data_IF_339310490828
#
_entry.id   IF_339310490828
#
_cell.length_a   1.000
_cell.length_b   1.000
_cell.length_c   1.000
_cell.angle_alpha   90.00
_cell.angle_beta   90.00
_cell.angle_gamma   90.00
#
_symmetry.space_group_name_H-M   'P 1'
#
loop_
_entity.id
_entity.type
_entity.pdbx_description
1 polymer ?
#
# COMPACT_ATOMS: atom_id res chain seq x y z
N UNK A 1 36.47 37.85 -36.84
CA UNK A 1 37.61 38.77 -37.24
C UNK A 1 38.49 37.97 -35.63
N UNK A 2 39.64 37.86 -36.19
CA UNK A 2 40.78 37.17 -35.48
C UNK A 2 40.56 36.53 -34.06
N UNK A 3 41.13 35.49 -34.15
CA UNK A 3 42.01 35.32 -33.84
C UNK A 3 43.13 34.87 -32.29
N UNK A 4 43.37 33.69 -32.26
CA UNK A 4 44.97 32.45 -31.78
C UNK A 4 45.45 33.34 -30.39
N UNK A 5 45.80 32.40 -29.72
CA UNK A 5 46.98 31.68 -30.02
C UNK A 5 47.52 30.62 -28.31
N UNK A 6 47.49 29.39 -28.56
CA UNK A 6 48.35 29.01 -27.31
C UNK A 6 49.31 29.38 -26.48
N UNK A 7 49.40 28.27 -25.52
CA UNK A 7 51.16 27.76 -25.39
C UNK A 7 51.40 26.97 -24.37
N UNK A 8 51.31 25.50 -25.04
CA UNK A 8 52.30 24.71 -23.82
C UNK A 8 53.41 25.20 -23.02
N UNK A 9 53.57 24.63 -21.43
CA UNK A 9 54.63 24.43 -21.27
C UNK A 9 55.29 23.14 -20.56
N UNK A 10 55.50 22.05 -20.78
CA UNK A 10 55.97 21.23 -19.72
C UNK A 10 57.15 21.42 -18.92
N UNK A 11 57.20 20.41 -17.83
CA UNK A 11 58.29 20.22 -17.17
C UNK A 11 58.44 19.34 -16.14
N UNK A 12 59.47 18.89 -16.65
CA UNK A 12 59.79 17.42 -15.90
C UNK A 12 60.71 17.38 -14.65
N UNK A 13 60.82 16.43 -14.39
CA UNK A 13 62.49 16.33 -13.11
C UNK A 13 61.49 16.07 -12.06
N UNK A 14 61.64 15.39 -10.87
CA UNK A 14 62.98 14.29 -10.42
C UNK A 14 62.59 13.22 -9.54
N UNK A 15 62.88 12.01 -9.46
CA UNK A 15 63.13 10.86 -8.66
C UNK A 15 63.82 11.80 -7.24
N UNK A 16 63.38 10.98 -5.68
CA UNK A 16 64.01 10.77 -5.11
C UNK A 16 63.21 9.26 -4.16
N UNK A 17 64.11 8.17 -4.45
CA UNK A 17 63.96 7.11 -3.83
C UNK A 17 64.43 7.21 -2.18
N UNK A 18 63.36 6.81 -1.45
CA UNK A 18 63.58 6.55 0.23
C UNK A 18 63.04 5.01 0.55
N UNK A 19 63.39 3.74 0.41
CA UNK A 19 63.18 2.82 1.06
C UNK A 19 63.12 2.99 2.31
N UNK A 20 62.13 2.45 3.06
CA UNK A 20 62.24 2.02 4.23
C UNK A 20 60.79 1.33 4.83
N UNK A 21 61.32 -0.15 4.84
CA UNK A 21 60.14 -1.24 5.13
C UNK A 21 59.54 -1.19 6.53
N UNK A 22 58.22 -1.41 6.45
CA UNK A 22 57.40 -2.04 7.08
C UNK A 22 56.24 -2.67 6.74
N UNK A 23 56.18 -3.74 7.23
CA UNK A 23 55.18 -4.59 7.00
C UNK A 23 53.83 -4.36 6.81
N UNK A 24 53.00 -4.11 5.76
CA UNK A 24 52.20 -3.95 5.38
C UNK A 24 51.02 -5.27 5.67
N UNK A 25 50.59 -4.71 7.06
CA UNK A 25 48.86 -5.52 7.40
C UNK A 25 48.20 -5.75 5.90
N UNK A 26 47.48 -6.96 5.78
CA UNK A 26 46.93 -7.14 4.39
C UNK A 26 45.74 -6.07 4.46
N UNK A 27 45.87 -5.36 3.72
CA UNK A 27 44.76 -4.39 2.92
C UNK A 27 43.47 -5.41 3.10
N UNK A 28 42.27 -5.18 3.79
CA UNK A 28 40.96 -6.01 3.62
C UNK A 28 40.64 -4.80 2.49
N UNK A 29 40.89 -4.98 1.59
CA UNK A 29 39.79 -4.40 0.27
C UNK A 29 38.61 -5.25 0.05
N UNK A 30 38.07 -5.09 1.03
CA UNK A 30 36.32 -4.97 0.77
C UNK A 30 35.99 -3.84 0.40
N UNK A 31 35.91 -4.06 -1.38
CA UNK A 31 34.68 -3.71 -2.08
C UNK A 31 33.14 -3.42 -0.98
N UNK A 32 32.65 -1.98 -0.98
CA UNK A 32 31.79 -1.51 -0.37
C UNK A 32 30.59 -2.80 -1.47
N UNK A 33 30.07 -3.15 -0.60
CA UNK A 33 29.34 -4.42 -1.89
C UNK A 33 28.17 -3.94 -1.50
N UNK A 34 28.17 -3.69 -3.47
CA UNK A 34 27.07 -2.69 -4.23
C UNK A 34 25.54 -2.98 -3.46
N UNK A 35 24.72 -1.70 -3.13
CA UNK A 35 23.63 -2.24 -2.02
C UNK A 35 22.18 -2.79 -3.08
N UNK A 36 22.59 -3.31 -4.18
CA UNK A 36 21.53 -3.77 -5.46
C UNK A 36 21.75 -4.91 -5.48
N UNK A 37 22.13 -6.05 -4.67
CA UNK A 37 22.11 -7.66 -5.20
C UNK A 37 21.13 -8.29 -4.53
N UNK A 38 20.04 -7.79 -4.06
CA UNK A 38 19.18 -8.57 -3.43
C UNK A 38 17.88 -8.36 -4.16
N UNK A 39 17.79 -9.73 -4.98
CA UNK A 39 16.52 -10.23 -5.66
C UNK A 39 15.38 -10.45 -5.41
N UNK A 40 15.42 -11.09 -4.19
CA UNK A 40 13.69 -11.25 -3.70
C UNK A 40 13.88 -11.08 -1.80
N UNK A 41 13.01 -10.42 -1.50
CA UNK A 41 12.97 -10.07 0.24
C UNK A 41 11.76 -11.05 0.75
N UNK A 42 11.49 -12.06 1.75
CA UNK A 42 10.49 -12.27 2.20
C UNK A 42 10.39 -11.59 3.94
N UNK A 43 9.16 -11.39 4.30
CA UNK A 43 9.13 -11.66 6.02
C UNK A 43 8.10 -12.28 6.55
N UNK A 44 8.07 -12.89 7.35
CA UNK A 44 6.66 -13.95 7.94
C UNK A 44 6.76 -13.05 9.71
N UNK A 45 5.58 -13.26 9.94
CA UNK A 45 5.10 -13.11 11.52
C UNK A 45 4.25 -14.34 11.68
N UNK A 46 3.59 -14.10 12.91
CA UNK A 46 2.50 -15.50 13.42
C UNK A 46 1.11 -15.74 12.41
N UNK A 47 0.91 -14.16 11.79
CA UNK A 47 -0.34 -14.09 10.85
C UNK A 47 -0.45 -13.55 9.41
N UNK A 48 1.26 -13.60 9.25
CA UNK A 48 1.66 -12.33 7.75
C UNK A 48 2.51 -13.34 7.07
N UNK A 49 2.67 -13.26 5.89
CA UNK A 49 3.36 -13.92 5.11
C UNK A 49 3.60 -13.05 3.97
N UNK A 50 4.51 -12.31 3.74
CA UNK A 50 5.13 -11.52 2.47
C UNK A 50 6.23 -11.39 1.78
N UNK A 51 5.91 -11.83 0.60
CA UNK A 51 7.14 -11.83 -1.16
C UNK A 51 7.35 -11.51 -1.64
N UNK A 52 8.34 -10.45 -1.60
CA UNK A 52 8.41 -9.13 -3.12
C UNK A 52 9.58 -9.63 -3.73
N UNK A 53 9.72 -9.69 -4.63
CA UNK A 53 11.06 -10.36 -6.05
C UNK A 53 10.68 -8.56 -7.08
N UNK A 54 12.44 -8.14 -7.29
CA UNK A 54 12.62 -7.45 -8.07
C UNK A 54 12.44 -7.84 -9.59
N UNK A 55 11.40 -6.96 -10.48
CA UNK A 55 11.59 -7.06 -11.62
C UNK A 55 11.60 -6.15 -12.82
N UNK A 56 12.44 -5.75 -13.66
CA UNK A 56 13.04 -4.83 -14.00
C UNK A 56 13.55 -3.47 -12.99
N UNK A 57 14.43 -4.34 -12.11
CA UNK A 57 14.80 -3.07 -10.69
C UNK A 57 14.04 -2.36 -10.24
N UNK A 58 12.31 -2.55 -10.41
CA UNK A 58 11.40 -2.16 -9.38
C UNK A 58 11.05 -3.29 -8.50
N UNK A 59 10.64 -3.56 -7.17
CA UNK A 59 9.98 -4.03 -6.25
C UNK A 59 8.99 -4.24 -6.86
N UNK A 60 8.29 -6.04 -6.72
CA UNK A 60 6.98 -6.35 -7.20
C UNK A 60 6.72 -7.00 -5.71
N UNK A 61 5.26 -7.35 -5.48
CA UNK A 61 4.78 -8.40 -4.22
C UNK A 61 4.93 -9.78 -5.30
N UNK A 62 5.28 -11.13 -5.35
CA UNK A 62 5.52 -11.79 -5.55
C UNK A 62 4.26 -12.83 -5.66
N UNK A 63 3.58 -12.33 -5.28
CA UNK A 63 1.93 -12.94 -5.27
C UNK A 63 0.90 -12.48 -5.98
N UNK A 64 1.48 -11.75 -6.24
CA UNK A 64 0.62 -10.65 -7.28
C UNK A 64 1.27 -9.24 -7.88
N UNK A 65 1.97 -9.73 -9.50
CA UNK A 65 3.16 -8.97 -10.07
C UNK A 65 2.27 -7.75 -10.37
N UNK A 66 1.21 -7.45 -10.31
CA UNK A 66 0.48 -6.29 -11.01
C UNK A 66 -0.45 -5.19 -10.18
N UNK A 67 -0.35 -5.69 -8.29
CA UNK A 67 -0.25 -5.00 -7.34
C UNK A 67 -0.02 -3.92 -7.68
N UNK A 68 -0.66 -2.63 -6.72
CA UNK A 68 -0.15 -1.30 -7.29
C UNK A 68 0.69 -1.18 -5.97
N UNK A 69 2.11 -1.53 -5.65
CA UNK A 69 2.55 -1.35 -4.80
C UNK A 69 3.54 0.00 -4.35
N UNK A 70 3.64 0.98 -4.03
CA UNK A 70 4.15 1.36 -3.10
C UNK A 70 5.51 0.90 -2.35
N UNK A 71 6.85 0.87 -3.30
CA UNK A 71 7.61 0.14 -2.56
C UNK A 71 8.55 1.09 -1.36
N UNK A 72 8.20 2.10 -1.22
CA UNK A 72 8.79 2.48 0.12
C UNK A 72 9.05 1.95 1.16
N UNK A 73 8.15 1.14 1.46
CA UNK A 73 8.85 0.22 2.77
C UNK A 73 9.59 -0.91 2.60
N UNK A 74 9.38 -1.29 1.13
CA UNK A 74 10.21 -2.97 0.78
C UNK A 74 11.89 -1.62 0.58
N UNK A 75 11.81 -0.59 0.02
CA UNK A 75 13.34 -0.12 0.15
C UNK A 75 14.10 0.00 1.34
N UNK A 76 12.84 0.74 2.29
CA UNK A 76 13.48 0.81 4.02
C UNK A 76 13.83 -0.71 4.19
N UNK A 77 13.14 -1.63 4.24
CA UNK A 77 13.12 -3.30 4.64
C UNK A 77 14.29 -3.42 4.38
N UNK A 78 14.68 -3.44 2.33
CA UNK A 78 16.27 -3.78 2.13
C UNK A 78 17.77 -3.28 2.97
N UNK A 79 17.40 -1.70 3.03
CA UNK A 79 18.00 -0.92 3.79
C UNK A 79 18.67 -1.44 5.19
N UNK A 80 17.50 -2.21 6.20
CA UNK A 80 17.84 -2.22 6.88
C UNK A 80 18.51 -3.36 7.38
N UNK A 81 18.06 -4.46 6.36
CA UNK A 81 18.20 -6.08 6.32
C UNK A 81 20.04 -6.14 6.07
N UNK A 82 20.09 -5.23 4.57
CA UNK A 82 21.75 -5.22 4.45
C UNK A 82 22.47 -4.75 5.82
N UNK A 83 21.64 -3.69 6.87
CA UNK A 83 22.82 -3.07 7.84
C UNK A 83 22.64 -4.43 9.23
N UNK A 84 21.92 -5.62 8.98
CA UNK A 84 21.46 -6.69 9.85
C UNK A 84 22.75 -8.05 9.74
N UNK A 85 22.86 -8.25 8.03
CA UNK A 85 23.76 -8.68 7.57
C UNK A 85 24.87 -8.67 7.89
N UNK A 86 25.51 -7.48 7.81
CA UNK A 86 26.29 -6.55 8.26
C UNK A 86 26.97 -6.72 9.60
N UNK A 87 25.98 -6.58 10.56
CA UNK A 87 26.15 -6.90 12.08
C UNK A 87 27.22 -7.80 12.40
N UNK A 88 28.08 -7.44 13.84
CA UNK A 88 28.75 -8.40 14.28
C UNK A 88 27.74 -9.07 15.53
N UNK A 89 28.45 -10.48 15.37
CA UNK A 89 27.93 -11.43 16.66
C UNK A 89 27.56 -10.78 17.67
N UNK A 90 26.82 -10.94 18.56
CA UNK A 90 27.12 -10.32 20.40
C UNK A 90 27.91 -12.07 20.89
N UNK A 91 28.31 -12.70 20.53
CA UNK A 91 28.38 -14.32 20.63
C UNK A 91 27.97 -15.55 20.21
N UNK A 92 28.63 -16.73 20.64
CA UNK A 92 28.00 -17.93 20.48
C UNK A 92 27.05 -17.87 21.25
N UNK A 93 25.85 -19.15 20.28
CA UNK A 93 24.69 -19.93 20.83
C UNK A 93 25.11 -21.08 21.52
N UNK A 94 24.89 -20.98 22.95
CA UNK A 94 25.21 -22.21 23.43
C UNK A 94 24.04 -22.84 23.71
N UNK A 95 22.89 -22.30 23.93
CA UNK A 95 21.33 -22.76 24.01
C UNK A 95 20.66 -21.80 23.26
N UNK A 96 19.54 -22.51 22.32
CA UNK A 96 18.95 -21.59 21.46
C UNK A 96 17.74 -21.10 22.64
N UNK A 97 17.24 -21.92 23.51
CA UNK A 97 16.35 -21.59 24.07
C UNK A 97 16.21 -20.57 25.01
N UNK A 98 17.67 -20.14 25.37
CA UNK A 98 18.24 -18.78 26.22
C UNK A 98 17.51 -17.66 25.32
N UNK A 99 17.68 -17.90 24.23
CA UNK A 99 17.72 -16.33 22.66
C UNK A 99 16.42 -16.40 22.41
N UNK A 100 15.17 -17.78 22.69
CA UNK A 100 13.88 -17.90 22.47
C UNK A 100 14.21 -18.61 20.63
N UNK A 101 15.32 -18.88 20.24
CA UNK A 101 15.17 -19.66 18.65
C UNK A 101 14.43 -20.73 18.64
N UNK A 102 14.44 -21.75 19.58
CA UNK A 102 13.66 -22.86 19.91
C UNK A 102 11.73 -22.84 18.74
N UNK A 103 11.34 -21.49 18.69
CA UNK A 103 10.24 -21.37 18.81
C UNK A 103 10.13 -20.30 17.90
N UNK A 104 10.91 -19.56 17.33
CA UNK A 104 11.27 -18.63 16.39
C UNK A 104 10.02 -18.77 14.98
N UNK A 105 9.10 -17.77 15.67
CA UNK A 105 8.27 -17.61 13.76
C UNK A 105 8.71 -16.60 13.18
N UNK A 106 8.46 -15.28 13.51
CA UNK A 106 9.31 -14.11 13.11
C UNK A 106 10.79 -14.18 12.75
N UNK A 107 10.61 -13.52 11.15
CA UNK A 107 11.90 -14.15 10.21
C UNK A 107 11.92 -13.00 8.80
N UNK A 108 12.77 -12.91 8.52
CA UNK A 108 13.27 -12.36 6.86
C UNK A 108 13.99 -12.96 6.59
N UNK A 109 13.89 -13.38 5.33
CA UNK A 109 14.71 -13.94 4.26
C UNK A 109 14.70 -13.41 2.63
N UNK A 110 16.41 -13.14 3.01
CA UNK A 110 16.80 -12.11 1.75
C UNK A 110 17.47 -13.26 0.64
N UNK A 111 16.96 -12.51 -1.00
CA UNK A 111 17.75 -13.57 -2.20
C UNK A 111 18.86 -12.75 -2.45
N UNK A 112 20.11 -13.14 -3.06
CA UNK A 112 21.12 -12.37 -3.50
C UNK A 112 21.06 -13.58 -3.99
N UNK A 113 21.13 -13.18 -5.82
CA UNK A 113 21.47 -14.07 -6.92
C UNK A 113 21.08 -15.39 -6.38
N UNK A 114 21.81 -16.35 -6.38
CA UNK A 114 20.89 -17.58 -6.18
C UNK A 114 21.37 -18.29 -4.41
N UNK A 115 21.20 -17.45 -3.79
CA UNK A 115 21.87 -17.49 -2.43
C UNK A 115 20.66 -16.83 -1.54
N UNK A 116 20.00 -17.82 -0.34
CA UNK A 116 19.02 -17.07 0.22
C UNK A 116 19.65 -17.05 1.72
N UNK A 117 19.66 -15.58 2.78
CA UNK A 117 19.90 -16.24 3.93
C UNK A 117 18.50 -15.62 4.67
N UNK A 118 18.18 -16.75 6.07
CA UNK A 118 17.06 -16.25 6.45
C UNK A 118 17.73 -15.73 7.99
N UNK A 119 17.17 -14.41 8.72
CA UNK A 119 17.20 -14.23 9.85
C UNK A 119 15.80 -14.59 10.69
N UNK A 120 16.67 -14.97 11.68
CA UNK A 120 15.53 -15.53 12.59
C UNK A 120 15.18 -14.61 13.67
N UNK A 121 14.24 -14.00 14.44
CA UNK A 121 13.92 -13.59 15.92
C UNK A 121 13.44 -14.01 16.83
N UNK A 122 14.09 -14.52 17.88
CA UNK A 122 14.03 -15.48 19.17
C UNK A 122 12.59 -14.16 20.15
N UNK A 123 13.95 -13.68 21.38
CA UNK A 123 13.11 -12.90 21.84
C UNK A 123 13.43 -11.89 22.31
N UNK A 124 13.11 -10.76 22.93
CA UNK A 124 13.54 -9.63 23.35
C UNK A 124 14.22 -9.63 24.28
N UNK A 125 15.55 -8.80 24.84
CA UNK A 125 16.85 -8.92 25.63
C UNK A 125 15.62 -7.63 26.31
N UNK A 126 16.76 -7.64 27.84
CA UNK A 126 16.36 -6.50 29.02
C UNK A 126 15.87 -5.11 28.18
N UNK A 127 16.75 -4.77 27.25
CA UNK A 127 16.91 -3.56 26.10
C UNK A 127 16.17 -3.38 25.47
N UNK A 128 14.98 -4.23 25.42
CA UNK A 128 13.93 -4.24 24.22
C UNK A 128 14.57 -4.40 22.88
N UNK A 129 15.66 -5.23 22.67
CA UNK A 129 16.41 -5.45 21.34
C UNK A 129 16.43 -6.90 21.54
N UNK A 130 15.94 -7.05 19.82
CA UNK A 130 14.87 -8.86 20.00
C UNK A 130 17.14 -9.56 19.51
N UNK A 131 17.05 -10.93 20.04
CA UNK A 131 17.89 -11.74 19.59
C UNK A 131 17.45 -12.36 18.53
N UNK A 132 18.54 -12.46 17.33
CA UNK A 132 18.65 -12.72 16.19
C UNK A 132 19.47 -13.88 15.96
N UNK A 133 19.02 -14.53 14.90
CA UNK A 133 20.36 -15.80 14.27
C UNK A 133 20.42 -15.56 12.81
N UNK A 134 20.98 -16.61 12.45
CA UNK A 134 21.33 -16.10 10.57
C UNK A 134 21.64 -17.42 10.30
N UNK A 135 20.97 -18.12 9.32
CA UNK A 135 21.00 -19.69 8.67
C UNK A 135 22.56 -19.99 8.55
N UNK A 136 23.21 -18.93 7.33
CA UNK A 136 24.57 -18.94 6.82
C UNK A 136 25.60 -18.63 8.24
N UNK A 137 25.41 -18.47 9.49
CA UNK A 137 26.07 -18.36 10.68
C UNK A 137 25.43 -19.42 11.67
N UNK A 138 24.26 -20.25 11.80
CA UNK A 138 23.85 -20.81 12.67
C UNK A 138 24.49 -20.56 14.15
N UNK A 139 25.15 -20.55 14.50
CA UNK A 139 26.33 -20.34 15.97
C UNK A 139 26.28 -19.97 16.44
N UNK A 140 25.85 -18.08 15.64
CA UNK A 140 25.87 -16.97 15.99
C UNK A 140 24.61 -15.93 16.37
N UNK A 141 25.16 -15.61 17.79
CA UNK A 141 24.12 -14.52 17.79
C UNK A 141 24.56 -13.32 17.18
N UNK A 142 22.88 -12.25 17.25
CA UNK A 142 23.20 -10.78 17.10
C UNK A 142 22.03 -10.11 17.71
N UNK A 143 21.66 -8.51 17.37
CA UNK A 143 20.74 -7.63 18.04
C UNK A 143 20.22 -7.29 16.90
N UNK A 144 18.47 -7.06 16.93
CA UNK A 144 17.87 -6.31 15.81
C UNK A 144 16.94 -5.37 17.10
N UNK A 145 16.80 -4.21 16.08
CA UNK A 145 16.21 -3.09 16.84
C UNK A 145 14.44 -3.48 16.80
N UNK A 146 13.58 -3.54 18.01
CA UNK A 146 12.46 -3.64 18.12
C UNK A 146 11.21 -2.90 16.77
N UNK A 147 11.65 -2.04 16.53
CA UNK A 147 11.17 -1.34 14.96
C UNK A 147 11.10 -1.91 14.22
N UNK A 148 12.25 -2.62 13.66
CA UNK A 148 12.38 -3.35 12.60
C UNK A 148 11.54 -4.72 12.36
N UNK A 149 11.58 -5.20 13.77
CA UNK A 149 10.82 -6.47 14.11
C UNK A 149 9.33 -6.08 14.13
N UNK A 150 8.62 -5.32 14.56
CA UNK A 150 7.22 -4.80 14.62
C UNK A 150 6.75 -4.38 12.80
N UNK A 151 7.77 -4.16 11.86
CA UNK A 151 7.05 -4.35 10.47
C UNK A 151 6.79 -5.26 10.02
N UNK A 152 7.43 -6.45 10.57
CA UNK A 152 7.30 -7.71 10.00
C UNK A 152 5.61 -8.27 9.72
N UNK A 153 4.40 -7.44 10.78
CA UNK A 153 3.52 -7.75 11.02
C UNK A 153 2.52 -6.75 9.76
N UNK A 154 2.98 -5.55 8.97
CA UNK A 154 2.44 -4.92 7.97
C UNK A 154 2.01 -6.01 6.99
N UNK A 155 0.98 -5.86 6.70
CA UNK A 155 0.31 -6.63 5.42
C UNK A 155 0.83 -5.82 4.02
N UNK A 156 0.63 -6.62 2.82
CA UNK A 156 0.70 -6.27 1.63
C UNK A 156 -0.49 -5.23 1.05
N UNK A 157 -1.25 -5.27 1.91
CA UNK A 157 -2.26 -4.08 1.44
C UNK A 157 -1.99 -2.67 2.17
N UNK A 158 -1.30 -2.82 3.36
CA UNK A 158 -0.98 -1.33 4.03
C UNK A 158 0.13 -0.60 3.21
N UNK A 159 0.70 -1.70 1.94
CA UNK A 159 1.56 -1.05 0.97
C UNK A 159 0.85 -0.65 -0.35
N UNK A 160 -0.26 -0.58 -0.29
CA UNK A 160 -1.08 -0.37 -1.76
C UNK A 160 -1.12 1.32 -1.63
N UNK A 161 -0.95 1.35 -3.54
CA UNK A 161 -0.63 3.24 -3.42
C UNK A 161 -2.17 2.83 -3.87
N UNK A 162 -2.75 3.75 -2.98
CA UNK A 162 -4.27 4.30 -3.37
C UNK A 162 -4.92 4.87 -4.79
N UNK A 163 -5.57 4.86 -5.11
CA UNK A 163 -6.17 4.99 -6.51
C UNK A 163 -6.64 6.71 -6.30
N UNK A 164 -6.08 7.23 -6.91
CA UNK A 164 -6.69 8.63 -7.19
C UNK A 164 -7.92 9.09 -8.15
N UNK A 165 -8.84 10.02 -7.06
CA UNK A 165 -10.20 10.16 -7.61
C UNK A 165 -10.05 11.28 -7.97
N UNK A 166 -11.24 11.39 -8.83
CA UNK A 166 -11.49 12.34 -9.82
C UNK A 166 -11.63 13.43 -8.76
N UNK A 167 -10.58 15.00 -9.11
CA UNK A 167 -11.01 16.15 -8.78
C UNK A 167 -12.64 16.89 -9.21
N UNK A 168 -13.73 16.33 -8.05
CA UNK A 168 -14.85 16.93 -8.50
C UNK A 168 -14.86 18.75 -7.94
N UNK A 169 -15.46 19.69 -8.65
CA UNK A 169 -15.78 21.16 -7.78
C UNK A 169 -16.97 21.05 -8.58
N UNK A 170 -17.41 22.15 -8.03
CA UNK A 170 -18.74 22.78 -8.30
C UNK A 170 -19.01 23.29 -9.65
N UNK A 171 -18.04 23.55 -10.27
CA UNK A 171 -18.00 23.89 -11.60
C UNK A 171 -17.93 22.95 -12.87
N UNK A 172 -17.38 22.14 -12.52
CA UNK A 172 -17.33 20.36 -13.15
C UNK A 172 -18.65 19.17 -12.56
N UNK A 173 -19.14 19.57 -11.68
CA UNK A 173 -20.16 18.44 -11.41
C UNK A 173 -21.19 18.89 -12.27
N UNK A 174 -22.03 17.53 -12.77
CA UNK A 174 -22.93 17.78 -14.10
C UNK A 174 -24.07 17.43 -13.35
N UNK A 175 -23.90 16.02 -12.61
CA UNK A 175 -24.55 15.21 -12.50
C UNK A 175 -24.34 14.00 -11.82
N UNK A 176 -25.40 13.80 -10.43
CA UNK A 176 -25.09 12.58 -9.36
C UNK A 176 -26.58 11.34 -9.52
N UNK A 177 -26.32 10.49 -9.84
CA UNK A 177 -26.88 9.41 -9.90
C UNK A 177 -26.90 8.54 -8.78
N UNK A 178 -27.87 8.47 -7.88
CA UNK A 178 -28.05 6.99 -6.63
C UNK A 178 -28.55 6.48 -7.47
N UNK A 179 -28.14 4.40 -7.25
CA UNK A 179 -28.91 3.33 -7.91
C UNK A 179 -28.35 2.18 -6.92
N UNK A 180 -29.72 1.63 -6.05
CA UNK A 180 -30.04 0.21 -5.61
C UNK A 180 -31.44 -0.63 -6.43
N UNK A 181 -30.58 -1.70 -6.16
CA UNK A 181 -31.80 -2.79 -6.73
C UNK A 181 -32.88 -3.13 -6.57
N UNK A 182 -33.50 -2.65 -4.96
CA UNK A 182 -34.25 -2.83 -4.06
C UNK A 182 -34.69 -1.16 -4.12
N UNK A 183 -35.52 -0.77 -4.89
CA UNK A 183 -36.07 0.60 -5.13
C UNK A 183 -35.49 1.72 -4.87
N UNK A 184 -33.85 2.25 -5.17
CA UNK A 184 -33.42 3.37 -5.25
C UNK A 184 -33.14 3.80 -6.90
N UNK A 185 -33.98 4.94 -7.08
CA UNK A 185 -33.17 5.74 -8.30
C UNK A 185 -33.24 7.14 -8.12
N UNK A 186 -32.50 7.96 -7.69
CA UNK A 186 -32.45 8.78 -7.53
C UNK A 186 -31.36 9.49 -8.39
N UNK A 187 -31.63 10.46 -9.63
CA UNK A 187 -31.11 11.10 -10.38
C UNK A 187 -31.18 13.20 -9.88
N UNK A 188 -29.93 13.30 -9.96
CA UNK A 188 -29.39 14.81 -9.47
C UNK A 188 -28.63 15.44 -10.27
N UNK A 189 -29.19 16.72 -10.93
CA UNK A 189 -28.93 17.91 -11.66
C UNK A 189 -27.95 18.87 -11.20
N UNK A 190 -26.33 19.20 -11.34
CA UNK A 190 -26.08 20.52 -10.86
C UNK A 190 -25.73 21.93 -11.91
N UNK A 191 -26.65 22.68 -11.33
CA UNK A 191 -26.49 24.01 -12.65
C UNK A 191 -26.17 25.04 -11.87
N UNK A 192 -25.10 25.55 -12.09
CA UNK A 192 -25.25 27.10 -11.33
C UNK A 192 -25.04 27.17 -10.03
N UNK A 193 -24.39 26.09 -9.43
CA UNK A 193 -24.52 25.76 -7.96
C UNK A 193 -25.63 25.59 -7.06
N UNK A 194 -26.83 25.04 -8.06
CA UNK A 194 -28.42 24.74 -7.65
C UNK A 194 -28.35 23.08 -7.99
N UNK A 195 -28.65 22.16 -7.51
CA UNK A 195 -28.96 20.91 -7.54
C UNK A 195 -31.04 20.69 -7.79
N UNK A 196 -31.03 20.01 -8.34
CA UNK A 196 -32.84 19.49 -8.98
C UNK A 196 -32.91 18.16 -9.14
N UNK A 197 -33.61 17.38 -8.45
CA UNK A 197 -34.44 16.24 -8.95
C UNK A 197 -35.36 16.19 -9.24
N UNK A 198 -35.74 15.91 -10.31
CA UNK A 198 -36.92 15.63 -11.52
C UNK A 198 -37.42 17.38 -11.94
N UNK A 199 -36.78 18.13 -11.82
CA UNK A 199 -37.00 19.60 -12.13
C UNK A 199 -37.40 20.17 -10.73
N UNK A 200 -37.28 19.41 -9.68
CA UNK A 200 -37.71 20.44 -8.23
C UNK A 200 -36.25 20.64 -7.64
N UNK A 201 -36.17 22.21 -7.26
CA UNK A 201 -35.10 22.19 -6.44
C UNK A 201 -34.78 21.31 -4.85
N UNK A 202 -33.43 20.91 -4.96
CA UNK A 202 -33.17 20.20 -3.94
C UNK A 202 -32.14 20.52 -2.93
N UNK A 203 -31.92 20.40 -1.64
CA UNK A 203 -30.94 20.43 -0.79
C UNK A 203 -29.58 19.77 -0.87
N UNK A 204 -28.61 20.08 -1.88
CA UNK A 204 -27.43 19.43 -1.88
C UNK A 204 -25.98 19.30 -2.02
N UNK A 205 -26.16 20.61 -0.87
CA UNK A 205 -25.26 21.18 -0.89
C UNK A 205 -23.75 20.79 -0.08
N UNK A 206 -24.01 19.45 0.68
CA UNK A 206 -23.35 18.61 1.67
C UNK A 206 -23.01 17.80 0.38
N UNK A 207 -23.54 17.18 -0.31
CA UNK A 207 -22.98 16.12 -1.38
C UNK A 207 -22.33 16.82 -2.08
N UNK A 208 -22.26 18.03 -2.23
CA UNK A 208 -21.24 18.80 -3.20
C UNK A 208 -19.82 18.22 -2.29
N UNK A 209 -20.07 18.67 -1.22
CA UNK A 209 -18.11 19.37 -0.36
C UNK A 209 -17.95 17.61 -0.05
N UNK A 210 -19.15 16.59 -0.09
CA UNK A 210 -18.22 15.60 0.39
C UNK A 210 -17.57 14.63 -1.14
N UNK A 211 -18.23 14.72 -2.04
CA UNK A 211 -17.70 14.48 -3.43
C UNK A 211 -16.31 15.19 -3.85
N UNK A 212 -16.33 16.50 -3.70
CA UNK A 212 -15.04 17.10 -3.72
C UNK A 212 -13.74 16.77 -2.89
N UNK A 213 -14.24 16.37 -1.51
CA UNK A 213 -13.24 15.74 -0.75
C UNK A 213 -12.92 14.08 -0.59
N UNK A 214 -13.79 13.48 -1.35
CA UNK A 214 -13.59 11.90 -1.56
C UNK A 214 -12.16 11.31 -1.59
N UNK A 215 -12.23 10.68 -0.36
CA UNK A 215 -10.62 9.60 -0.40
C UNK A 215 -11.20 8.14 -0.05
N UNK A 216 -10.24 7.70 -0.25
CA UNK A 216 -9.88 6.18 -0.14
C UNK A 216 -8.36 6.06 1.17
N UNK A 217 -8.84 5.40 2.17
CA UNK A 217 -8.03 5.20 3.03
C UNK A 217 -7.13 3.85 3.35
N UNK A 218 -7.74 3.14 2.68
CA UNK A 218 -6.87 1.73 2.62
C UNK A 218 -7.40 0.91 1.79
N UNK A 219 -6.43 -0.06 1.46
CA UNK A 219 -6.80 -1.51 0.44
C UNK A 219 -7.37 -2.34 1.18
N UNK A 220 -8.66 -2.85 0.82
CA UNK A 220 -9.04 -4.51 1.67
C UNK A 220 -8.42 -5.16 1.24
N UNK A 221 -8.61 -5.69 -0.44
CA UNK A 221 -8.46 -6.84 -1.17
C UNK A 221 -8.48 -6.38 -2.53
N UNK A 222 -7.34 -6.68 -2.80
CA UNK A 222 -6.56 -6.25 -4.36
C UNK A 222 -7.15 -8.24 -4.94
N UNK A 223 -7.94 -7.96 -5.97
CA UNK A 223 -9.15 -9.37 -6.84
C UNK A 223 -9.69 -10.46 -6.03
N UNK A 224 -10.77 -9.28 -5.15
CA UNK A 224 -11.70 -10.31 -4.07
C UNK A 224 -12.18 -11.50 -4.89
N UNK A 225 -12.33 -12.52 -4.18
CA UNK A 225 -12.85 -13.68 -4.34
C UNK A 225 -14.87 -12.85 -4.05
N UNK A 226 -15.60 -14.28 -5.32
CA UNK A 226 -17.48 -13.73 -4.69
C UNK A 226 -17.60 -14.11 -3.18
N UNK A 227 -16.98 -14.56 -2.87
CA UNK A 227 -17.33 -14.92 -1.12
C UNK A 227 -16.63 -13.97 -0.48
N UNK A 228 -15.93 -13.08 -0.79
CA UNK A 228 -14.83 -11.68 -0.16
C UNK A 228 -16.02 -10.52 -0.73
N UNK A 229 -16.03 -10.25 -2.15
CA UNK A 229 -17.59 -9.67 -2.32
C UNK A 229 -18.68 -9.65 -1.80
N UNK A 230 -19.85 -10.87 -1.54
CA UNK A 230 -20.54 -10.92 -0.85
C UNK A 230 -20.43 -10.37 1.13
N UNK A 231 -19.44 -10.78 1.46
CA UNK A 231 -18.81 -10.52 2.68
C UNK A 231 -18.54 -8.80 2.73
N UNK A 232 -18.59 -8.52 2.11
CA UNK A 232 -18.18 -6.93 2.33
C UNK A 232 -19.35 -6.39 1.21
N UNK A 233 -20.96 -6.87 1.33
CA UNK A 233 -21.97 -6.16 0.97
C UNK A 233 -22.22 -5.64 -0.39
N UNK A 234 -21.17 -6.36 -1.46
CA UNK A 234 -21.51 -5.77 -2.62
C UNK A 234 -22.63 -6.79 -3.70
N UNK A 235 -23.69 -7.24 -2.63
CA UNK A 235 -24.83 -8.53 -3.45
C UNK A 235 -25.44 -7.06 -4.02
N UNK A 236 -25.73 -6.65 -3.09
CA UNK A 236 -26.60 -4.80 -3.47
C UNK A 236 -26.00 -3.70 -2.92
N UNK A 237 -24.83 -3.31 -3.62
CA UNK A 237 -24.33 -2.20 -3.09
C UNK A 237 -25.10 -0.80 -3.60
N UNK A 238 -25.12 0.08 -2.85
CA UNK A 238 -25.61 1.50 -3.60
C UNK A 238 -24.07 1.83 -4.67
N UNK A 239 -24.88 2.39 -5.91
CA UNK A 239 -24.20 2.67 -6.69
C UNK A 239 -24.30 3.82 -7.06
N UNK A 240 -23.31 5.38 -6.65
CA UNK A 240 -22.98 5.83 -7.18
C UNK A 240 -22.22 6.64 -8.43
N UNK A 241 -23.07 7.08 -9.34
CA UNK A 241 -22.13 7.43 -10.28
C UNK A 241 -22.53 8.74 -10.66
N UNK A 242 -21.13 9.85 -10.94
CA UNK A 242 -20.84 11.00 -11.08
C UNK A 242 -20.55 11.72 -12.42
N UNK A 243 -20.99 12.02 -12.96
CA UNK A 243 -21.02 12.78 -14.39
C UNK A 243 -20.58 14.46 -14.16
N UNK A 244 -18.93 14.12 -14.61
CA UNK A 244 -18.42 15.54 -14.65
C UNK A 244 -17.68 16.18 -16.15
N UNK A 245 -17.35 17.38 -15.97
CA UNK A 245 -16.42 17.81 -17.41
C UNK A 245 -15.36 17.56 -16.92
N UNK A 246 -14.55 16.87 -17.57
CA UNK A 246 -13.03 16.60 -17.28
C UNK A 246 -11.91 17.78 -17.50
N UNK A 247 -10.66 17.53 -17.24
CA UNK A 247 -10.03 18.68 -17.40
C UNK A 247 -9.67 19.41 -18.94
N UNK A 248 -10.12 18.13 -19.59
CA UNK A 248 -9.71 18.66 -21.23
C UNK A 248 -11.48 19.16 -21.78
N UNK A 249 -12.35 19.11 -20.93
CA UNK A 249 -14.16 19.59 -21.50
C UNK A 249 -14.72 18.96 -21.59
N UNK A 250 -14.16 17.58 -21.78
CA UNK A 250 -15.53 16.06 -21.85
C UNK A 250 -15.55 16.15 -21.26
N UNK A 251 -17.11 15.32 -20.86
CA UNK A 251 -17.74 14.92 -20.42
C UNK A 251 -17.63 13.50 -19.78
N UNK A 252 -17.39 13.03 -18.58
CA UNK A 252 -16.79 11.57 -18.03
C UNK A 252 -17.79 11.19 -16.95
N UNK A 253 -17.72 9.62 -17.11
CA UNK A 253 -18.87 9.22 -15.83
C UNK A 253 -17.62 8.52 -15.09
N UNK A 254 -18.17 8.42 -13.62
CA UNK A 254 -16.92 8.05 -12.68
C UNK A 254 -18.04 6.83 -11.61
N UNK A 255 -18.03 6.05 -11.37
CA UNK A 255 -18.87 4.99 -10.36
C UNK A 255 -18.59 5.26 -9.04
N UNK A 256 -18.98 5.01 -8.08
CA UNK A 256 -18.92 4.80 -6.61
C UNK A 256 -19.29 3.58 -6.36
N UNK A 257 -19.08 2.22 -6.14
CA UNK A 257 -20.21 1.25 -5.35
C UNK A 257 -19.46 1.15 -3.70
N UNK A 258 -20.71 1.42 -3.07
CA UNK A 258 -20.87 1.49 -1.78
C UNK A 258 -21.46 0.16 -1.27
N UNK A 259 -20.46 -0.78 -0.57
CA UNK A 259 -21.24 -1.80 -0.24
C UNK A 259 -21.65 -2.16 1.96
N UNK A 260 -21.33 -2.37 2.24
CA UNK A 260 -21.26 -2.51 3.96
C UNK A 260 -20.18 -1.83 4.66
N UNK A 261 -20.90 -1.62 5.77
CA UNK A 261 -20.15 -1.16 6.90
C UNK A 261 -18.81 -1.82 7.24
N UNK A 262 -17.17 -1.57 7.39
CA UNK A 262 -16.26 -1.87 7.78
C UNK A 262 -16.21 -2.61 9.14
N UNK A 263 -15.48 -3.49 9.03
CA UNK A 263 -15.50 -4.46 10.04
C UNK A 263 -14.76 -3.58 11.53
N UNK A 264 -14.01 -2.65 11.43
CA UNK A 264 -13.79 -2.18 12.47
C UNK A 264 -14.49 -0.79 12.77
N UNK A 265 -15.53 -0.52 12.03
CA UNK A 265 -16.50 0.51 12.07
C UNK A 265 -16.63 1.92 11.54
N UNK A 266 -15.00 2.19 10.77
CA UNK A 266 -14.35 3.53 10.88
C UNK A 266 -15.27 3.66 9.64
N UNK A 267 -15.22 2.86 8.36
CA UNK A 267 -15.55 3.34 7.30
C UNK A 267 -16.24 2.32 6.66
N UNK A 268 -16.59 2.45 4.70
CA UNK A 268 -17.51 1.29 4.13
C UNK A 268 -16.53 1.03 3.28
N UNK A 269 -16.86 -0.60 2.83
CA UNK A 269 -16.12 -0.47 1.53
C UNK A 269 -16.67 -0.62 0.13
N UNK A 270 -15.95 0.31 -0.47
CA UNK A 270 -15.98 0.55 -1.57
C UNK A 270 -15.15 -0.23 -2.93
N UNK A 271 -15.83 -0.18 -3.81
CA UNK A 271 -15.16 -0.22 -5.03
C UNK A 271 -14.85 1.13 -6.38
N UNK A 272 -13.98 1.59 -6.94
CA UNK A 272 -13.80 2.94 -7.27
C UNK A 272 -13.22 2.57 -8.99
N UNK A 273 -14.74 3.42 -9.74
CA UNK A 273 -13.98 3.32 -11.29
C UNK A 273 -14.78 1.98 -11.43
N UNK A 274 -14.10 0.96 -12.68
CA UNK A 274 -14.00 -0.40 -12.92
C UNK A 274 -13.21 -0.76 -12.50
N UNK A 275 -12.45 -0.87 -11.36
CA UNK A 275 -11.66 -1.29 -10.83
C UNK A 275 -12.62 -2.76 -9.79
N UNK A 276 -12.36 -3.53 -9.54
CA UNK A 276 -13.09 -4.69 -8.67
C UNK A 276 -12.35 -4.88 -7.22
N UNK A 277 -10.95 -3.91 -7.16
CA UNK A 277 -10.50 -3.58 -5.73
C UNK A 277 -11.72 -3.20 -5.14
N UNK A 278 -11.44 -4.19 -3.85
CA UNK A 278 -11.86 -3.30 -2.32
C UNK A 278 -11.15 -2.54 -1.79
N UNK A 279 -11.55 -1.55 -1.19
CA UNK A 279 -11.25 0.16 -0.82
C UNK A 279 -11.99 -0.08 0.70
N UNK A 280 -11.25 0.92 1.54
CA UNK A 280 -12.61 1.73 2.72
C UNK A 280 -12.61 3.26 2.53
N UNK A 281 -13.65 3.94 2.46
CA UNK A 281 -13.50 5.18 2.84
C UNK A 281 -14.42 5.45 3.73
N UNK A 282 -14.09 6.76 4.81
CA UNK A 282 -14.24 6.88 5.90
C UNK A 282 -15.60 7.10 5.80
N UNK A 283 -16.08 6.82 6.98
CA UNK A 283 -18.13 7.29 6.99
C UNK A 283 -18.41 8.52 6.79
N UNK A 284 -17.52 9.61 7.10
CA UNK A 284 -17.66 11.20 7.20
C UNK A 284 -17.92 11.13 5.84
N UNK A 285 -16.97 11.13 4.64
CA UNK A 285 -17.40 11.16 3.00
C UNK A 285 -18.37 10.38 2.49
N UNK A 286 -19.19 9.89 3.05
CA UNK A 286 -20.33 9.09 2.45
C UNK A 286 -21.75 9.46 3.21
N UNK A 287 -21.52 10.53 4.22
CA UNK A 287 -22.84 10.93 5.07
C UNK A 287 -23.77 11.05 4.92
N UNK A 288 -23.81 12.22 3.21
CA UNK A 288 -25.01 13.21 2.71
C UNK A 288 -25.42 11.93 1.54
N UNK A 289 -24.56 11.22 0.79
CA UNK A 289 -24.81 10.36 -0.54
C UNK A 289 -25.70 8.78 0.79
N UNK A 290 -25.12 9.03 2.05
CA UNK A 290 -26.18 7.86 2.34
C UNK A 290 -27.49 8.30 2.92
N UNK A 291 -27.48 9.25 3.07
CA UNK A 291 -28.92 10.42 3.67
C UNK A 291 -29.82 10.60 2.64
N UNK A 292 -29.19 10.93 1.40
CA UNK A 292 -30.46 10.98 0.07
C UNK A 292 -30.56 9.80 0.09
N UNK A 293 -29.58 8.79 0.07
CA UNK A 293 -30.04 7.24 -0.50
C UNK A 293 -31.23 6.89 0.31
N UNK A 294 -31.58 6.98 1.49
CA UNK A 294 -31.92 6.57 2.90
C UNK A 294 -33.11 7.08 2.69
N UNK A 295 -33.14 8.67 2.32
CA UNK A 295 -34.35 9.57 2.22
C UNK A 295 -35.11 9.35 0.68
N UNK A 296 -35.05 8.67 -0.23
CA UNK A 296 -35.69 8.60 -1.22
C UNK A 296 -35.41 6.91 -1.57
N UNK A 297 -35.49 6.23 -0.76
CA UNK A 297 -35.63 4.36 -1.16
C UNK A 297 -37.40 4.80 -1.31
N UNK A 298 -38.28 3.73 -2.26
CA UNK A 298 -39.46 3.59 -1.99
C UNK A 298 -39.44 2.39 -1.32
N UNK A 299 -40.20 3.01 -0.22
CA UNK A 299 -41.02 1.75 0.76
C UNK A 299 -41.75 0.63 -0.12
N UNK A 300 -41.03 -0.70 -0.31
CA UNK A 300 -41.97 -1.38 -0.55
C UNK A 300 -43.41 -1.52 0.04
N UNK A 301 -44.29 -1.01 -0.67
CA UNK A 301 -45.70 -0.98 0.03
C UNK A 301 -46.21 -2.23 0.06
N UNK A 302 -46.48 -2.44 1.03
CA UNK A 302 -46.79 -4.05 1.88
C UNK A 302 -48.00 -4.62 1.28
N UNK A 303 -48.56 -3.57 0.52
CA UNK A 303 -50.38 -4.01 -0.23
C UNK A 303 -49.97 -5.04 -1.41
N UNK A 304 -48.63 -5.48 -2.29
CA UNK A 304 -49.07 -6.35 -2.78
C UNK A 304 -48.47 -8.04 -2.09
N UNK A 305 -48.66 -8.27 -1.44
CA UNK A 305 -48.02 -9.32 -0.45
C UNK A 305 -50.00 -10.37 -0.01
N UNK A 306 -50.78 -9.60 -0.54
CA UNK A 306 -52.30 -10.02 0.00
C UNK A 306 -53.17 -10.74 -1.12
N UNK A 307 -52.10 -10.22 -2.06
CA UNK A 307 -53.40 -10.65 -3.58
C UNK A 307 -52.95 -11.87 -3.74
N UNK A 308 -52.23 -12.44 -3.82
CA UNK A 308 -51.72 -14.14 -3.61
C UNK A 308 -52.22 -14.64 -3.12
N UNK A 309 -52.63 -15.12 -2.20
CA UNK A 309 -53.27 -15.98 -0.76
C UNK A 309 -54.56 -16.18 -1.24
N UNK A 310 -55.59 -15.83 -2.00
CA UNK A 310 -57.17 -16.03 -2.59
C UNK A 310 -57.40 -16.34 -3.97
N UNK A 311 -56.07 -17.33 -4.82
CA UNK A 311 -57.02 -17.98 -5.85
C UNK A 311 -56.01 -19.33 -5.72
#
# INVERSE_FOLDING_TARGET
MKRLLCVLLAGLMAMSLFACGKKAAPEQSGDPVAQSSITALQYSDDNVLVRFTRVDDTWKWADGLDFPLDDTFVLQLEKEVGALLQAESIGMIEDAATYGFDNAQKYIAVTNQDKTVRLSFGKQNAEGKWYMTRDDQPDAAYLADDQLVQKLSTSIYDMALLPTLPAFTQENLCTVTLDQEEGLHLHLTAKDGEWTASGKKVKADDLQKELENLTVTKCVDYHPTAGAISLCGFDTPLSVTVSYANSVGSMSDWVLKIGGEAIDGEGFYVTVGEDSTIYEMPKDHLTSVLQLAADNRQELSVDDAELEENN
#
